data_IF_283762684081
#
_entry.id   IF_283762684081
#
_cell.length_a   1.000
_cell.length_b   1.000
_cell.length_c   1.000
_cell.angle_alpha   90.00
_cell.angle_beta   90.00
_cell.angle_gamma   90.00
#
_symmetry.space_group_name_H-M   'P 1'
#
loop_
_entity.id
_entity.type
_entity.pdbx_description
1 polymer ?
#
# COMPACT_ATOMS: atom_id res chain seq x y z
N UNK A 1 7.81 -11.69 14.65
CA UNK A 1 7.13 -10.63 14.84
C UNK A 1 6.94 -10.45 13.25
N UNK A 2 5.98 -11.16 13.01
CA UNK A 2 5.70 -11.50 11.55
C UNK A 2 5.42 -10.40 10.91
N UNK A 3 5.54 -9.53 9.74
CA UNK A 3 4.70 -8.45 8.90
C UNK A 3 4.88 -8.46 7.71
N UNK A 4 3.54 -8.09 7.39
CA UNK A 4 2.87 -8.03 5.57
C UNK A 4 3.07 -6.91 5.17
N UNK A 5 3.46 -6.43 4.09
CA UNK A 5 2.82 -5.20 3.88
C UNK A 5 2.86 -5.56 2.48
N UNK A 6 1.30 -5.23 1.97
CA UNK A 6 0.77 -5.55 0.61
C UNK A 6 0.99 -4.30 -0.27
N UNK A 7 1.99 -4.57 -1.64
CA UNK A 7 1.92 -3.52 -2.67
C UNK A 7 0.62 -3.53 -3.20
N UNK A 8 -0.10 -2.68 -3.22
CA UNK A 8 -0.80 -2.54 -4.30
C UNK A 8 -0.39 -2.02 -5.48
N UNK A 9 -0.93 -2.86 -6.28
CA UNK A 9 -0.60 -2.20 -7.94
C UNK A 9 -1.52 -2.86 -8.76
N UNK A 10 -1.71 -2.41 -10.12
CA UNK A 10 -2.30 -2.64 -11.16
C UNK A 10 -1.77 -3.10 -12.58
N UNK A 11 -0.11 -3.21 -12.36
CA UNK A 11 0.27 -3.42 -13.48
C UNK A 11 2.35 -3.78 -12.88
N UNK A 12 2.47 -4.54 -13.59
CA UNK A 12 4.26 -4.62 -13.22
C UNK A 12 4.57 -3.96 -12.85
N UNK A 13 5.79 -3.66 -11.87
CA UNK A 13 6.64 -2.50 -11.51
C UNK A 13 7.47 -3.30 -9.94
N UNK A 14 8.79 -2.49 -9.89
CA UNK A 14 9.36 -2.87 -9.14
C UNK A 14 9.14 -2.71 -7.76
N UNK A 15 9.35 -3.85 -6.82
CA UNK A 15 9.39 -4.26 -6.02
C UNK A 15 10.18 -4.12 -4.67
N UNK A 16 10.32 -3.75 -3.62
CA UNK A 16 11.56 -3.97 -2.82
C UNK A 16 12.17 -5.49 -2.58
N UNK A 17 13.39 -6.04 -2.40
CA UNK A 17 13.81 -7.15 -2.38
C UNK A 17 13.62 -7.82 -0.82
N UNK A 18 12.61 -7.59 -0.41
CA UNK A 18 12.18 -7.72 1.12
C UNK A 18 11.21 -8.45 1.11
N UNK A 19 11.33 -9.77 2.23
CA UNK A 19 10.05 -10.84 1.87
C UNK A 19 8.85 -9.90 2.65
N UNK A 20 9.00 -9.24 3.32
CA UNK A 20 7.22 -8.50 4.24
C UNK A 20 7.09 -7.55 3.24
N UNK A 21 7.27 -7.36 1.49
CA UNK A 21 6.69 -6.79 0.41
C UNK A 21 6.29 -7.98 -0.28
N UNK A 22 4.66 -7.81 -0.29
CA UNK A 22 4.00 -8.71 -0.85
C UNK A 22 3.14 -7.91 -2.05
N UNK A 23 3.62 -8.05 -3.33
CA UNK A 23 3.04 -7.39 -4.43
C UNK A 23 1.40 -8.08 -4.84
N UNK A 24 0.38 -7.83 -4.68
CA UNK A 24 -0.78 -7.51 -4.52
C UNK A 24 -1.04 -7.00 -5.96
N UNK A 25 -2.19 -7.34 -6.76
CA UNK A 25 -3.24 -6.88 -8.11
C UNK A 25 -4.23 -6.41 -7.37
N UNK A 26 -4.79 -5.42 -7.16
CA UNK A 26 -6.03 -4.93 -6.38
C UNK A 26 -7.29 -4.82 -7.95
N UNK A 27 -8.58 -5.45 -7.57
CA UNK A 27 -9.41 -5.14 -8.62
C UNK A 27 -9.06 -6.39 -9.08
N UNK A 28 -8.30 -7.62 -8.91
CA UNK A 28 -7.96 -8.63 -9.84
C UNK A 28 -9.31 -9.40 -10.82
N UNK A 29 -10.40 -9.51 -9.61
CA UNK A 29 -11.82 -10.24 -10.51
C UNK A 29 -12.50 -9.29 -11.53
N UNK A 30 -12.04 -8.05 -11.60
CA UNK A 30 -12.28 -6.74 -12.30
C UNK A 30 -11.23 -6.29 -13.65
N UNK A 31 -10.11 -6.64 -13.35
CA UNK A 31 -9.15 -6.27 -14.40
C UNK A 31 -8.23 -7.32 -14.85
N UNK A 32 -7.37 -7.42 -15.74
CA UNK A 32 -6.59 -8.44 -16.58
C UNK A 32 -5.43 -8.27 -15.79
N UNK A 33 -5.25 -9.73 -15.48
CA UNK A 33 -3.70 -10.46 -14.83
C UNK A 33 -2.76 -9.57 -15.32
N UNK A 34 -1.66 -9.14 -14.27
CA UNK A 34 -0.30 -8.67 -14.13
C UNK A 34 0.41 -9.55 -14.20
N UNK A 35 0.31 -10.53 -13.37
CA UNK A 35 1.78 -11.58 -13.09
C UNK A 35 1.70 -11.37 -11.68
N UNK A 36 0.83 -10.85 -10.73
CA UNK A 36 0.83 -10.84 -9.60
C UNK A 36 -0.18 -11.68 -8.62
N UNK A 37 -0.05 -11.80 -7.66
CA UNK A 37 -1.26 -12.42 -6.74
C UNK A 37 -2.71 -11.70 -6.71
N UNK A 38 -3.86 -12.01 -6.88
CA UNK A 38 -4.97 -10.85 -6.69
C UNK A 38 -5.28 -10.83 -5.26
N UNK A 39 -6.22 -9.84 -5.28
CA UNK A 39 -7.28 -9.92 -4.12
C UNK A 39 -8.73 -10.48 -4.07
N UNK A 40 -8.66 -11.42 -4.88
CA UNK A 40 -9.90 -11.69 -5.52
C UNK A 40 -10.14 -13.35 -4.86
N UNK A 41 -8.99 -13.84 -4.10
CA UNK A 41 -9.22 -15.40 -3.17
C UNK A 41 -9.51 -15.46 -1.83
N UNK A 42 -10.04 -15.98 -1.67
CA UNK A 42 -10.77 -16.52 -0.07
C UNK A 42 -12.11 -15.24 -0.09
N UNK A 43 -11.86 -14.93 1.43
CA UNK A 43 -12.75 -13.61 1.72
C UNK A 43 -12.34 -12.60 1.15
N UNK A 44 -13.20 -11.97 0.63
CA UNK A 44 -12.67 -10.70 -0.54
C UNK A 44 -14.14 -9.43 -1.16
N UNK A 45 -13.61 -8.48 -1.35
CA UNK A 45 -14.36 -7.47 -2.13
C UNK A 45 -13.66 -6.73 -3.70
N UNK A 46 -12.72 -7.67 -4.05
CA UNK A 46 -12.08 -7.20 -5.35
C UNK A 46 -13.19 -6.79 -6.55
N UNK A 47 -14.34 -7.16 -6.83
CA UNK A 47 -15.28 -6.58 -7.88
C UNK A 47 -16.00 -5.15 -7.19
N UNK A 48 -15.62 -5.17 -6.22
CA UNK A 48 -15.78 -3.53 -5.58
C UNK A 48 -14.76 -2.68 -5.84
N UNK A 49 -13.68 -2.77 -6.32
CA UNK A 49 -12.37 -1.69 -6.42
C UNK A 49 -13.07 -1.03 -7.45
N UNK A 50 -14.24 -0.61 -8.34
CA UNK A 50 -14.31 0.49 -8.57
C UNK A 50 -14.74 1.74 -7.76
N UNK A 51 -14.97 1.14 -6.71
CA UNK A 51 -15.06 2.26 -5.13
C UNK A 51 -14.42 1.89 -4.11
N UNK A 52 -14.23 0.90 -4.10
CA UNK A 52 -12.64 0.95 -3.30
C UNK A 52 -11.24 0.69 -3.39
N UNK A 53 -11.14 1.25 -4.32
CA UNK A 53 -9.35 1.27 -5.06
C UNK A 53 -8.46 0.50 -4.29
N UNK A 54 -7.72 0.68 -3.91
CA UNK A 54 -6.29 -0.03 -2.87
C UNK A 54 -6.57 -0.33 -1.52
N UNK A 55 -8.50 0.32 -1.21
CA UNK A 55 -9.13 -1.05 0.44
C UNK A 55 -9.00 -2.37 -0.40
N UNK A 56 -9.55 -2.65 -1.52
CA UNK A 56 -9.97 -4.26 -1.51
C UNK A 56 -8.55 -4.75 -1.50
N UNK A 57 -7.79 -4.72 -1.44
CA UNK A 57 -6.48 -5.51 -1.41
C UNK A 57 -6.30 -5.33 0.42
N UNK A 58 -6.34 -4.05 1.18
CA UNK A 58 -6.31 -4.25 2.36
C UNK A 58 -7.49 -5.33 3.35
N UNK A 59 -8.45 -4.90 2.79
CA UNK A 59 -9.67 -6.05 3.00
C UNK A 59 -9.38 -7.55 2.85
N UNK A 60 -8.41 -7.71 1.96
CA UNK A 60 -8.21 -9.60 1.72
C UNK A 60 -7.44 -9.63 2.27
N UNK A 61 -6.08 -8.55 2.18
CA UNK A 61 -5.29 -9.16 2.92
C UNK A 61 -5.39 -9.28 4.53
N UNK A 62 -6.31 -8.41 5.53
CA UNK A 62 -6.65 -8.52 6.84
C UNK A 62 -7.93 -9.92 7.04
N UNK A 63 -8.46 -10.53 6.09
CA UNK A 63 -8.71 -11.61 6.07
C UNK A 63 -8.17 -13.09 5.54
N UNK A 64 -7.28 -12.61 4.96
CA UNK A 64 -6.37 -14.14 4.20
C UNK A 64 -4.92 -14.39 4.74
N UNK A 65 -4.56 -13.55 5.20
CA UNK A 65 -3.30 -13.10 5.49
C UNK A 65 -3.00 -13.56 6.98
N UNK A 66 -1.87 -14.52 7.63
CA UNK A 66 -2.05 -14.50 9.10
C UNK A 66 -0.20 -14.03 9.20
N UNK A 67 -0.54 -12.87 9.81
CA UNK A 67 0.16 -11.94 10.20
C UNK A 67 0.32 -11.30 11.48
N UNK A 68 1.52 -10.59 12.49
CA UNK A 68 1.39 -10.14 13.56
C UNK A 68 0.46 -8.63 12.85
N UNK A 69 1.63 -8.03 12.09
CA UNK A 69 1.48 -6.81 10.97
C UNK A 69 0.76 -6.97 10.00
N UNK A 70 0.11 -6.21 9.39
CA UNK A 70 -0.65 -6.12 7.85
C UNK A 70 -0.79 -4.43 7.29
N UNK A 71 0.22 -4.28 6.61
CA UNK A 71 0.10 -3.07 6.06
C UNK A 71 0.30 -2.60 4.55
N UNK A 72 -0.20 -1.59 4.40
CA UNK A 72 -0.49 -1.39 2.71
C UNK A 72 0.26 -0.30 2.40
N UNK A 73 1.08 -0.14 1.07
CA UNK A 73 1.79 0.38 0.33
C UNK A 73 1.93 0.84 -0.91
N UNK A 74 1.71 1.74 -2.18
CA UNK A 74 1.32 1.81 -3.12
C UNK A 74 2.73 1.19 -3.78
N UNK A 75 2.71 0.89 -5.09
CA UNK A 75 3.67 -0.01 -6.33
C UNK A 75 4.86 1.80 -6.15
N UNK A 76 4.35 2.67 -6.01
CA UNK A 76 4.93 4.01 -6.47
C UNK A 76 5.22 4.60 -5.34
N UNK A 77 4.92 4.39 -3.69
CA UNK A 77 5.13 5.11 -2.63
C UNK A 77 5.12 4.06 -1.68
N UNK A 78 6.31 3.73 -0.80
CA UNK A 78 6.92 3.48 0.17
C UNK A 78 7.18 4.15 1.39
N UNK A 79 7.15 3.56 2.47
CA UNK A 79 7.70 3.95 3.76
C UNK A 79 8.91 4.66 3.31
N UNK A 80 9.35 5.27 3.85
CA UNK A 80 11.19 5.88 3.85
C UNK A 80 11.65 5.18 5.29
N UNK A 81 13.14 4.91 4.92
CA UNK A 81 14.21 4.54 5.90
C UNK A 81 14.42 5.80 7.03
N UNK A 82 14.33 5.72 7.76
CA UNK A 82 15.37 6.73 8.89
C UNK A 82 16.10 6.56 9.06
N UNK A 83 17.08 5.81 8.92
CA UNK A 83 18.26 5.54 9.08
C UNK A 83 19.28 5.74 7.74
N UNK A 84 18.90 6.13 6.98
CA UNK A 84 19.07 5.90 5.25
C UNK A 84 19.44 7.64 4.86
N UNK A 85 20.29 8.17 4.53
CA UNK A 85 20.50 9.72 3.80
C UNK A 85 19.53 10.25 2.96
N UNK A 86 18.79 10.83 3.05
CA UNK A 86 17.79 11.49 2.17
C UNK A 86 18.37 11.81 0.90
N UNK A 87 19.56 11.72 0.58
CA UNK A 87 20.61 12.01 -0.86
C UNK A 87 20.70 10.36 -1.29
N UNK A 88 20.80 9.22 -0.87
CA UNK A 88 20.78 8.37 -1.46
C UNK A 88 19.67 7.60 -2.34
N UNK A 89 20.23 6.75 -3.23
CA UNK A 89 18.82 6.09 -4.22
C UNK A 89 17.56 5.92 -3.86
N UNK A 90 16.50 6.11 -4.45
CA UNK A 90 15.26 6.05 -3.79
C UNK A 90 14.80 5.07 -3.30
N UNK A 91 14.98 4.25 -4.11
CA UNK A 91 14.73 2.58 -3.97
C UNK A 91 15.73 1.97 -2.64
N UNK A 92 16.51 2.16 -2.61
CA UNK A 92 17.83 2.34 -1.38
C UNK A 92 16.97 2.45 -0.21
N UNK A 93 16.21 3.35 -0.02
CA UNK A 93 15.76 4.41 1.31
C UNK A 93 14.21 3.66 1.62
N UNK A 94 14.02 2.66 0.82
CA UNK A 94 12.71 2.29 1.29
C UNK A 94 13.13 1.01 2.72
N UNK A 95 11.78 1.49 3.34
CA UNK A 95 11.87 0.90 5.13
C UNK A 95 12.11 -0.71 5.13
N UNK A 96 13.55 -1.13 5.32
CA UNK A 96 13.62 -3.14 5.67
C UNK A 96 12.60 -3.11 6.73
N UNK A 97 12.18 -4.65 6.82
CA UNK A 97 11.58 -5.26 7.89
C UNK A 97 12.03 -5.18 9.37
N UNK A 98 13.80 -5.40 9.05
CA UNK A 98 14.44 -5.00 10.50
C UNK A 98 14.09 -3.38 10.84
N UNK A 99 14.10 -2.56 10.61
CA UNK A 99 13.97 -1.28 11.04
C UNK A 99 12.24 -0.93 11.07
N UNK A 100 11.18 -1.58 10.46
CA UNK A 100 10.17 -1.59 10.97
C UNK A 100 9.50 -2.23 12.32
N UNK A 101 10.07 -3.55 12.18
CA UNK A 101 9.92 -4.14 13.67
C UNK A 101 10.48 -3.25 14.62
N UNK A 102 12.08 -2.66 14.94
CA UNK A 102 11.87 -1.84 15.56
C UNK A 102 10.97 -0.62 16.10
N UNK A 103 10.80 -0.37 15.21
CA UNK A 103 9.32 1.12 15.73
C UNK A 103 7.81 0.19 15.59
N UNK A 104 7.31 -0.63 15.46
CA UNK A 104 6.49 -1.49 15.59
C UNK A 104 6.59 -2.00 17.30
N UNK A 105 8.03 -2.25 17.81
CA UNK A 105 8.11 -2.40 19.16
C UNK A 105 7.81 -1.65 20.01
N UNK A 106 7.63 -0.57 19.88
CA UNK A 106 7.30 0.53 20.53
C UNK A 106 6.34 1.95 20.32
N UNK A 107 5.29 1.00 18.77
CA UNK A 107 3.78 1.57 18.45
C UNK A 107 2.98 0.35 17.90
N UNK A 108 1.91 0.24 17.96
CA UNK A 108 0.97 -0.24 17.25
C UNK A 108 0.64 0.28 16.13
N UNK A 109 1.05 0.97 15.37
CA UNK A 109 0.42 1.84 13.97
C UNK A 109 1.33 3.14 13.79
N UNK A 110 1.74 2.66 12.10
CA UNK A 110 2.82 3.38 11.36
C UNK A 110 1.92 4.04 10.53
N UNK A 111 1.81 5.39 10.63
CA UNK A 111 1.37 6.56 9.72
C UNK A 111 2.57 7.20 8.76
N UNK A 112 2.47 7.00 7.33
CA UNK A 112 3.10 8.39 6.44
C UNK A 112 2.68 10.02 7.18
N UNK A 113 4.17 10.88 7.18
CA UNK A 113 3.98 11.99 7.57
C UNK A 113 2.56 12.57 6.84
N UNK A 114 2.34 13.78 7.76
CA UNK A 114 0.69 14.59 7.16
C UNK A 114 1.44 15.35 5.83
N UNK A 115 0.50 15.60 5.00
CA UNK A 115 0.82 16.05 3.90
C UNK A 115 -0.13 17.29 3.58
N UNK A 116 0.90 18.49 3.85
CA UNK A 116 0.06 20.12 3.98
C UNK A 116 0.13 20.09 2.68
N UNK A 117 -1.11 20.53 2.30
CA UNK A 117 -1.36 21.42 0.72
C UNK A 117 -1.68 22.74 0.40
N UNK A 118 -0.78 23.51 0.26
CA UNK A 118 -0.43 24.92 0.83
C UNK A 118 -1.52 25.83 -0.18
N UNK A 119 -2.19 24.80 -1.24
CA UNK A 119 -2.50 26.39 -2.12
C UNK A 119 -4.38 25.06 -2.22
N UNK A 120 -4.27 24.16 -2.02
CA UNK A 120 -5.10 23.65 -2.53
C UNK A 120 -6.50 22.59 -0.47
N UNK A 121 -7.29 22.71 -0.49
CA UNK A 121 -8.05 22.23 0.31
C UNK A 121 -8.09 21.17 0.36
N UNK A 122 -8.43 20.06 1.50
CA UNK A 122 -8.96 18.46 1.17
C UNK A 122 -10.04 18.32 0.17
N UNK A 123 -10.66 19.53 0.24
CA UNK A 123 -12.29 19.24 -0.51
C UNK A 123 -11.99 19.46 -2.03
N UNK A 124 -11.12 20.57 -2.33
CA UNK A 124 -10.86 20.65 -3.74
C UNK A 124 -9.65 19.56 -4.38
N UNK A 125 -8.84 19.14 -3.83
CA UNK A 125 -7.93 18.14 -4.72
C UNK A 125 -9.03 17.22 -4.52
N UNK A 126 -10.34 16.60 -3.71
CA UNK A 126 -10.86 15.05 -3.95
C UNK A 126 -11.66 15.80 -5.13
N UNK A 127 -12.29 17.36 -5.36
CA UNK A 127 -12.93 17.21 -6.76
C UNK A 127 -12.22 17.14 -7.70
N UNK A 128 -10.70 17.67 -7.79
CA UNK A 128 -10.14 17.51 -8.66
C UNK A 128 -9.58 16.03 -9.29
N UNK A 129 -9.46 15.03 -8.63
CA UNK A 129 -8.87 13.72 -8.43
C UNK A 129 -10.07 12.91 -9.18
N UNK A 130 -11.35 13.23 -9.10
CA UNK A 130 -12.46 12.16 -9.11
C UNK A 130 -13.34 13.00 -10.32
N UNK A 131 -13.92 12.38 -10.88
CA UNK A 131 -15.27 12.66 -12.13
C UNK A 131 -16.50 12.86 -11.42
N UNK A 132 -16.57 14.34 -11.88
CA UNK A 132 -17.98 14.78 -11.75
C UNK A 132 -19.16 13.81 -11.48
N UNK A 133 -19.25 12.58 -12.08
CA UNK A 133 -20.16 11.50 -11.31
C UNK A 133 -19.96 10.40 -10.44
N UNK A 134 -18.84 11.04 -9.71
CA UNK A 134 -18.45 10.28 -8.63
C UNK A 134 -18.76 11.69 -6.92
N UNK A 135 -19.46 12.78 -7.59
CA UNK A 135 -19.61 14.09 -6.34
C UNK A 135 -21.08 14.11 -6.41
#
# INVERSE_FOLDING_TARGET
MQTTIIVATHKPYWVPDDPMYLPVQMGHAVHPACGYIGDDTGDNISERNANFCELTGLYWAAHNIDSDYIGIVHYRRYFASRRKSRFADKKSRVISHEELCSILATTNVVLPKERHYFIETNYTQYIHAHHKQDL
#
